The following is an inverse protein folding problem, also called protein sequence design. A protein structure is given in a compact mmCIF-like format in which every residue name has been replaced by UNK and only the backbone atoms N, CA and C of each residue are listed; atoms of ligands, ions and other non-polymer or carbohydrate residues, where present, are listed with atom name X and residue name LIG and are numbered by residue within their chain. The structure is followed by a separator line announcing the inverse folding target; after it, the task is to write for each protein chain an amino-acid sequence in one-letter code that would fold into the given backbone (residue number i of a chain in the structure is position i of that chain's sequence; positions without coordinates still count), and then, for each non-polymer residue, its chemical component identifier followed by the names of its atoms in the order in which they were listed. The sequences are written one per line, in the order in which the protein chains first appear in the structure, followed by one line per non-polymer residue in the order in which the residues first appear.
data_IF_907406831782
#
_entry.id   IF_907406831782
#
_cell.length_a   1.000
_cell.length_b   1.000
_cell.length_c   1.000
_cell.angle_alpha   90.00
_cell.angle_beta   90.00
_cell.angle_gamma   90.00
#
_symmetry.space_group_name_H-M   'P 1'
#
loop_
_entity.id
_entity.type
_entity.pdbx_description
1 polymer ?
#
# COMPACT_ATOMS: atom_id res chain seq x y z
N UNK A 1 13.65 0.32 4.72
CA UNK A 1 12.91 -0.64 4.12
C UNK A 1 13.14 -0.22 2.56
N UNK A 2 13.77 -0.78 2.24
CA UNK A 2 14.46 -0.68 0.35
C UNK A 2 13.03 -0.54 -0.81
N UNK A 3 12.49 -1.58 -0.40
CA UNK A 3 11.09 -1.66 -1.50
C UNK A 3 10.16 -1.05 -1.63
N UNK A 4 9.66 -0.66 0.02
CA UNK A 4 8.80 0.19 -0.31
C UNK A 4 9.08 1.80 -0.68
N UNK A 5 10.66 2.39 -0.41
CA UNK A 5 10.40 3.67 -1.38
C UNK A 5 10.69 3.57 -2.34
N UNK A 6 11.59 2.67 -3.01
CA UNK A 6 11.85 1.74 -4.49
C UNK A 6 9.95 1.64 -5.29
N UNK A 7 9.40 1.02 -4.26
CA UNK A 7 7.55 0.84 -4.57
C UNK A 7 7.25 2.16 -4.65
N UNK A 8 7.26 3.51 -3.49
CA UNK A 8 6.70 4.31 -3.60
C UNK A 8 7.07 5.40 -4.57
N UNK A 9 8.73 5.35 -4.87
CA UNK A 9 8.78 6.40 -6.11
C UNK A 9 8.77 5.36 -7.63
N UNK A 10 8.77 4.31 -7.78
CA UNK A 10 8.41 3.82 -9.08
C UNK A 10 6.60 3.76 -9.22
N UNK A 11 6.09 4.46 -8.20
CA UNK A 11 4.35 3.99 -8.03
C UNK A 11 3.86 2.71 -8.41
N UNK A 12 4.56 1.26 -7.75
CA UNK A 12 4.48 0.24 -7.61
C UNK A 12 3.36 -0.32 -7.80
N UNK A 13 2.65 -1.46 -7.97
CA UNK A 13 1.55 -2.00 -7.49
C UNK A 13 1.57 -3.15 -6.59
N UNK A 14 1.46 -3.34 -5.70
CA UNK A 14 1.88 -4.10 -4.54
C UNK A 14 1.06 -5.32 -4.76
N UNK A 15 0.62 -6.65 -4.76
CA UNK A 15 -0.28 -7.56 -4.31
C UNK A 15 -0.30 -7.85 -2.88
N UNK A 16 -1.42 -8.14 -1.82
CA UNK A 16 -1.75 -8.67 -0.69
C UNK A 16 -0.63 -9.62 -0.38
N UNK A 17 -0.15 -10.09 -0.82
CA UNK A 17 1.23 -11.38 -0.82
C UNK A 17 1.94 -11.10 -0.71
N UNK A 18 2.68 -9.92 -1.72
CA UNK A 18 3.48 -9.03 -1.93
C UNK A 18 3.49 -8.19 -0.17
N UNK A 19 2.79 -7.38 0.06
CA UNK A 19 2.44 -6.59 1.32
C UNK A 19 2.77 -7.93 2.38
N UNK A 20 1.97 -8.52 2.33
CA UNK A 20 2.73 -9.76 3.65
C UNK A 20 3.88 -10.22 3.65
N UNK A 21 4.37 -10.46 2.29
CA UNK A 21 6.12 -10.96 2.38
C UNK A 21 6.97 -9.70 2.76
N UNK A 22 6.71 -8.45 2.28
CA UNK A 22 7.25 -7.39 2.73
C UNK A 22 7.18 -7.11 4.16
N UNK A 23 6.23 -6.81 4.47
CA UNK A 23 6.02 -6.00 6.01
C UNK A 23 5.51 -7.49 6.96
N UNK A 24 5.31 -8.37 6.71
CA UNK A 24 4.83 -9.54 7.62
C UNK A 24 3.14 -9.74 8.04
N UNK A 25 2.50 -8.48 6.98
CA UNK A 25 1.39 -8.10 7.19
C UNK A 25 0.16 -7.82 6.10
N UNK A 26 -0.81 -9.41 6.29
CA UNK A 26 -1.63 -9.30 4.85
C UNK A 26 -2.71 -7.92 5.24
N UNK A 27 -3.01 -6.71 3.94
CA UNK A 27 -3.78 -5.48 3.97
C UNK A 27 -4.80 -6.44 4.12
N UNK A 28 -5.83 -6.07 5.05
CA UNK A 28 -7.23 -7.20 5.01
C UNK A 28 -8.28 -5.64 4.83
N UNK A 29 -8.71 -5.48 3.86
CA UNK A 29 -9.55 -4.77 3.09
C UNK A 29 -10.80 -4.76 3.82
N UNK A 30 -10.88 -4.63 4.82
CA UNK A 30 -12.20 -4.80 5.58
C UNK A 30 -13.26 -4.09 5.14
N UNK A 31 -14.37 -4.49 4.73
CA UNK A 31 -15.89 -3.73 4.44
C UNK A 31 -15.89 -1.92 4.08
N UNK A 32 -15.41 -1.23 3.64
CA UNK A 32 -15.63 -0.09 3.63
C UNK A 32 -14.26 0.51 3.58
N UNK A 33 -13.19 0.30 4.09
CA UNK A 33 -11.69 0.86 4.25
C UNK A 33 -10.93 0.36 2.79
N UNK A 34 -10.66 1.07 2.06
CA UNK A 34 -9.59 0.98 0.57
C UNK A 34 -8.24 1.94 0.89
N UNK A 35 -8.04 1.96 2.16
CA UNK A 35 -7.13 2.29 2.59
C UNK A 35 -6.47 1.13 3.96
N UNK A 36 -5.18 0.87 3.68
CA UNK A 36 -4.14 0.15 4.84
C UNK A 36 -2.78 0.96 5.22
N UNK A 37 -3.28 1.51 6.70
CA UNK A 37 -2.05 1.83 6.87
C UNK A 37 -1.00 1.27 7.71
N UNK A 38 0.37 1.21 7.66
CA UNK A 38 1.19 0.65 8.85
C UNK A 38 2.43 1.94 8.59
N UNK A 39 2.32 2.38 10.22
CA UNK A 39 3.31 3.61 10.62
C UNK A 39 3.36 4.20 9.74
N UNK A 40 4.83 5.03 8.32
CA UNK A 40 4.48 5.62 7.92
C UNK A 40 4.24 5.35 6.60
N UNK A 41 3.77 4.60 6.26
CA UNK A 41 3.61 3.68 4.80
C UNK A 41 2.05 3.68 4.69
N UNK A 42 0.82 4.22 3.53
CA UNK A 42 -0.11 4.43 3.17
C UNK A 42 -0.35 2.81 2.08
N UNK A 43 -0.98 2.34 2.10
CA UNK A 43 -1.40 1.23 1.02
C UNK A 43 -2.92 1.44 0.73
N UNK A 44 -2.91 2.13 -0.54
CA UNK A 44 -4.27 2.35 -0.89
C UNK A 44 -4.78 1.58 -2.17
N UNK A 45 -6.24 0.47 -2.20
CA UNK A 45 -5.97 -0.36 -2.82
C UNK A 45 -6.47 0.69 -4.51
N UNK A 46 -5.64 0.61 -5.16
CA UNK A 46 -5.75 0.42 -6.63
C UNK A 46 -6.69 -0.01 -7.77
N UNK A 47 -6.47 -1.20 -6.97
CA UNK A 47 -7.70 -1.99 -7.95
C UNK A 47 -7.34 -3.60 -7.37
N UNK A 48 -7.70 -4.44 -8.60
CA UNK A 48 -7.05 -5.93 -8.41
C UNK A 48 -5.97 -5.98 -9.67
N UNK A 49 -4.80 -6.71 -8.94
CA UNK A 49 -3.75 -7.61 -10.03
C UNK A 49 -3.89 -8.80 -10.27
N UNK A 50 -4.61 -9.06 -11.47
CA UNK A 50 -4.76 -11.06 -11.40
C UNK A 50 -6.11 -11.07 -10.54
N UNK A 51 -5.97 -12.24 -9.76
CA UNK A 51 -6.68 -12.68 -8.85
C UNK A 51 -6.33 -12.23 -6.92
N UNK A 52 -5.12 -10.71 -6.83
CA UNK A 52 -4.77 -10.82 -6.17
C UNK A 52 -5.89 -8.98 -5.79
N UNK A 53 -5.80 -8.46 -4.74
CA UNK A 53 -6.03 -7.28 -4.45
C UNK A 53 -4.76 -6.20 -4.70
N UNK A 54 -5.19 -5.63 -5.76
CA UNK A 54 -3.75 -4.60 -6.21
C UNK A 54 -3.77 -3.12 -4.94
N UNK A 55 -2.36 -2.95 -4.34
CA UNK A 55 -2.12 -1.90 -3.48
C UNK A 55 -0.96 -1.23 -3.88
N UNK A 56 -1.34 0.19 -3.65
CA UNK A 56 -0.56 1.30 -4.15
C UNK A 56 0.66 1.69 -3.28
N UNK A 57 1.18 1.83 -2.79
CA UNK A 57 2.11 2.38 -1.61
C UNK A 57 2.24 3.96 -1.68
N UNK A 58 1.76 4.09 -0.48
CA UNK A 58 1.68 6.23 -0.14
C UNK A 58 2.63 6.37 0.73
N UNK A 59 2.78 7.51 0.84
CA UNK A 59 3.14 7.93 2.18
C UNK A 59 2.41 8.73 3.24
N UNK A 60 2.88 8.33 4.40
CA UNK A 60 1.39 8.99 5.62
C UNK A 60 1.50 10.63 5.12
N UNK A 61 2.80 11.35 5.38
CA UNK A 61 3.14 12.66 5.45
C UNK A 61 2.69 13.45 4.18
N UNK A 62 2.75 12.30 2.87
CA UNK A 62 2.22 13.45 1.51
C UNK A 62 0.49 13.94 1.75
N UNK A 63 0.03 13.25 2.31
CA UNK A 63 -1.11 13.65 2.78
C UNK A 63 -1.76 15.17 3.70
N UNK A 64 -0.41 15.65 4.14
CA UNK A 64 -0.54 16.94 4.90
C UNK A 64 -0.01 18.12 4.11
N UNK A 65 0.07 18.04 2.95
CA UNK A 65 0.54 19.24 2.11
C UNK A 65 0.08 20.17 1.42
N UNK A 66 -1.45 20.20 2.03
CA UNK A 66 -2.14 21.22 0.85
C UNK A 66 -2.89 21.46 1.98
N UNK A 67 -2.39 22.99 2.80
CA UNK A 67 -2.98 23.81 3.65
C UNK A 67 -2.28 25.14 3.07
#
# INVERSE_FOLDING_TARGET
MEVLERAYTGKWILTSAEIHQLIGVQPTGAKGSESFQRGCWVFVKAGKLGNQTAWQVKKDYELTTEA
#
